data_IF_129649412367
#
_entry.id   IF_129649412367
#
_cell.length_a   1.000
_cell.length_b   1.000
_cell.length_c   1.000
_cell.angle_alpha   90.00
_cell.angle_beta   90.00
_cell.angle_gamma   90.00
#
_symmetry.space_group_name_H-M   'P 1'
#
loop_
_entity.id
_entity.type
_entity.pdbx_description
1 polymer ?
#
# COMPACT_ATOMS: atom_id res chain seq x y z
N UNK A 1 8.77 44.86 22.28
CA UNK A 1 7.56 44.07 23.00
C UNK A 1 7.37 43.14 21.72
N UNK A 2 6.81 41.94 21.56
CA UNK A 2 6.61 41.26 20.14
C UNK A 2 6.65 41.00 18.78
N UNK A 3 7.28 40.36 18.01
CA UNK A 3 6.38 39.10 18.33
C UNK A 3 7.44 38.08 17.55
N UNK A 4 7.94 36.98 18.79
CA UNK A 4 8.16 35.71 17.82
C UNK A 4 6.88 35.11 17.30
N UNK A 5 7.32 34.74 16.02
CA UNK A 5 6.47 33.71 15.65
C UNK A 5 6.91 32.85 14.51
N UNK A 6 8.32 32.14 15.19
CA UNK A 6 8.97 30.90 14.28
C UNK A 6 8.35 30.70 13.02
N UNK A 7 9.55 30.22 11.86
CA UNK A 7 9.00 29.48 11.01
C UNK A 7 8.47 28.60 11.05
N UNK A 8 7.12 27.96 11.40
CA UNK A 8 7.25 26.71 11.49
C UNK A 8 7.89 25.48 10.38
N UNK A 9 8.45 24.70 10.28
CA UNK A 9 9.15 24.21 9.48
C UNK A 9 7.89 23.57 9.13
N UNK A 10 7.33 23.26 8.14
CA UNK A 10 6.38 22.82 7.20
C UNK A 10 7.18 21.57 6.39
N UNK A 11 7.13 21.07 7.38
CA UNK A 11 7.82 19.30 6.23
C UNK A 11 6.90 18.94 5.75
N UNK A 12 7.63 18.45 4.36
CA UNK A 12 6.87 17.85 3.22
C UNK A 12 6.75 16.05 3.45
N UNK A 13 5.82 15.41 3.22
CA UNK A 13 6.16 14.00 3.24
C UNK A 13 5.66 13.62 1.68
N UNK A 14 5.91 12.27 1.56
CA UNK A 14 5.39 11.52 0.02
C UNK A 14 4.78 10.09 0.99
N UNK A 15 3.80 9.96 0.89
CA UNK A 15 3.37 8.41 0.57
C UNK A 15 3.40 7.65 -0.27
N UNK A 16 4.03 6.84 -1.01
CA UNK A 16 3.53 5.46 -1.94
C UNK A 16 2.89 4.39 -1.38
N UNK A 17 1.56 4.76 -2.30
CA UNK A 17 0.32 3.86 -1.82
C UNK A 17 0.40 2.74 -3.10
N UNK A 18 -0.24 1.68 -3.17
CA UNK A 18 0.32 0.49 -3.42
C UNK A 18 -0.68 -0.04 -5.09
N UNK A 19 -1.44 1.62 -5.51
CA UNK A 19 -1.80 1.77 -6.70
C UNK A 19 -0.77 2.30 -7.57
N UNK A 20 0.87 2.54 -6.93
CA UNK A 20 1.82 3.47 -7.46
C UNK A 20 1.91 5.04 -7.09
N UNK A 21 0.38 5.27 -7.29
CA UNK A 21 0.07 6.89 -6.77
C UNK A 21 0.88 7.23 -5.60
N UNK A 22 0.78 8.53 -5.92
CA UNK A 22 1.54 9.43 -4.43
C UNK A 22 0.63 10.08 -3.73
N UNK A 23 0.62 10.10 -2.27
CA UNK A 23 -0.25 11.02 -1.80
C UNK A 23 1.12 11.76 -1.04
N UNK A 24 0.66 12.93 -1.45
CA UNK A 24 1.37 14.30 -0.52
C UNK A 24 0.70 14.78 0.54
N UNK A 25 1.81 14.90 1.35
CA UNK A 25 1.18 15.49 2.79
C UNK A 25 2.10 17.00 3.07
N UNK A 26 1.41 17.33 3.74
CA UNK A 26 1.87 18.64 4.02
C UNK A 26 1.81 18.79 5.56
N UNK A 27 2.53 19.97 5.66
CA UNK A 27 2.82 20.23 7.67
C UNK A 27 2.25 19.03 8.65
N UNK A 28 3.84 18.06 7.76
CA UNK A 28 4.27 17.37 8.69
C UNK A 28 4.83 17.49 9.62
N UNK A 29 4.45 17.07 11.17
CA UNK A 29 5.40 17.54 12.29
C UNK A 29 6.22 16.49 12.69
N UNK A 30 7.86 16.42 13.04
CA UNK A 30 8.10 15.37 13.81
C UNK A 30 8.07 14.56 14.93
N UNK A 31 6.20 15.65 15.93
CA UNK A 31 6.16 14.74 17.14
C UNK A 31 4.29 14.21 16.32
N UNK A 32 4.31 14.06 15.03
CA UNK A 32 3.02 13.04 14.76
C UNK A 32 3.56 11.63 15.00
N UNK A 33 2.45 11.61 15.68
CA UNK A 33 2.34 9.35 15.54
C UNK A 33 2.21 9.21 14.03
N UNK A 34 2.82 8.48 14.47
CA UNK A 34 2.40 7.36 12.57
C UNK A 34 1.50 7.05 12.52
N UNK A 35 0.30 6.43 13.40
CA UNK A 35 -0.79 6.36 13.45
C UNK A 35 -1.62 7.74 12.87
N UNK A 36 -1.43 8.66 13.08
CA UNK A 36 -2.07 10.33 12.55
C UNK A 36 -1.91 9.97 10.75
N UNK A 37 -0.93 9.90 10.50
CA UNK A 37 -0.40 9.61 9.42
C UNK A 37 -1.35 8.56 8.50
N UNK A 38 -1.01 7.34 8.70
CA UNK A 38 -2.19 6.51 8.44
C UNK A 38 -3.84 6.54 8.59
N UNK A 39 -4.16 7.41 9.24
CA UNK A 39 -5.16 7.59 9.16
C UNK A 39 -5.72 8.65 7.90
N UNK A 40 -5.03 9.66 8.04
CA UNK A 40 -4.56 10.32 6.63
C UNK A 40 -5.15 9.23 5.22
N UNK A 41 -3.96 8.63 5.32
CA UNK A 41 -3.68 7.70 4.14
C UNK A 41 -5.67 6.84 3.71
N UNK A 42 -5.85 6.26 5.34
CA UNK A 42 -6.89 5.05 5.01
C UNK A 42 -8.59 5.99 5.30
N UNK A 43 -7.96 7.35 4.98
CA UNK A 43 -9.27 8.56 4.75
C UNK A 43 -9.00 8.85 3.16
N UNK A 44 -7.87 8.55 2.91
CA UNK A 44 -8.28 8.97 1.48
C UNK A 44 -8.41 7.68 0.02
N UNK A 45 -7.83 6.23 0.58
CA UNK A 45 -8.31 5.29 0.39
C UNK A 45 -9.49 4.53 0.80
N UNK A 46 -10.49 5.19 1.72
CA UNK A 46 -11.42 5.36 2.23
C UNK A 46 -11.64 3.67 2.89
N UNK A 47 -10.68 3.77 3.63
CA UNK A 47 -9.97 1.68 4.12
C UNK A 47 -11.00 2.12 5.63
N UNK A 48 -11.73 1.17 6.23
CA UNK A 48 -11.77 0.94 7.59
C UNK A 48 -10.96 0.15 8.25
N UNK A 49 -10.82 -1.10 7.55
CA UNK A 49 -10.06 -2.04 8.26
C UNK A 49 -8.38 -1.88 8.20
N UNK A 50 -8.31 -0.60 8.82
CA UNK A 50 -6.55 -0.32 8.61
C UNK A 50 -5.55 -1.31 9.41
N UNK A 51 -6.15 -2.43 10.45
CA UNK A 51 -5.77 -2.71 11.36
C UNK A 51 -4.49 -3.75 10.25
N UNK A 52 -4.39 -4.57 8.91
CA UNK A 52 -3.44 -5.18 8.23
C UNK A 52 -2.50 -4.51 7.72
N UNK A 53 -2.96 -3.26 7.84
CA UNK A 53 -1.78 -2.30 6.80
C UNK A 53 -0.91 -1.30 8.02
N UNK A 54 0.31 -0.71 6.77
CA UNK A 54 1.26 0.18 7.83
C UNK A 54 2.04 0.58 6.53
N UNK A 55 2.83 1.66 7.69
CA UNK A 55 3.96 2.46 6.71
C UNK A 55 5.18 1.40 6.83
N UNK A 56 5.84 1.93 6.00
CA UNK A 56 7.52 1.61 5.45
C UNK A 56 8.45 2.74 5.49
N UNK A 57 9.59 2.84 5.78
CA UNK A 57 10.75 3.57 5.18
C UNK A 57 12.04 3.10 4.80
N UNK A 58 12.46 3.85 4.02
CA UNK A 58 14.06 3.39 3.46
C UNK A 58 15.13 3.90 4.63
N UNK A 59 15.89 2.86 5.25
CA UNK A 59 16.85 3.91 5.78
C UNK A 59 18.00 3.74 5.08
N UNK A 60 19.66 4.55 5.50
CA UNK A 60 20.70 5.03 5.53
C UNK A 60 20.82 3.54 4.49
N UNK A 61 20.85 2.59 4.86
CA UNK A 61 21.48 1.36 4.24
C UNK A 61 20.76 0.92 3.24
N UNK A 62 19.24 1.23 3.05
CA UNK A 62 18.25 0.84 1.67
C UNK A 62 17.60 -0.18 2.24
N UNK A 63 17.32 -0.16 3.71
CA UNK A 63 16.46 -1.63 4.26
C UNK A 63 15.27 -0.74 4.37
N UNK A 64 14.09 -1.91 4.04
CA UNK A 64 12.88 -1.52 4.30
C UNK A 64 12.13 -1.72 5.51
N UNK A 65 12.32 -1.24 6.28
CA UNK A 65 11.24 -1.24 8.17
C UNK A 65 10.28 -0.26 8.12
N UNK A 66 9.11 -1.27 8.72
CA UNK A 66 8.37 -1.10 9.62
C UNK A 66 7.68 -0.14 10.28
N UNK A 67 7.38 1.16 10.11
CA UNK A 67 6.85 2.24 10.94
C UNK A 67 6.16 1.51 12.27
N UNK A 68 5.92 1.92 13.92
CA UNK A 68 5.27 1.27 14.82
C UNK A 68 4.18 2.83 14.88
N UNK A 69 2.96 1.85 14.93
CA UNK A 69 1.98 3.26 14.40
C UNK A 69 1.96 4.03 16.24
N UNK A 70 2.24 3.42 16.92
CA UNK A 70 2.15 3.82 18.37
C UNK A 70 3.17 5.28 18.97
N UNK A 71 4.39 4.90 18.21
CA UNK A 71 5.86 6.11 18.11
C UNK A 71 5.06 7.26 17.08
N UNK A 72 5.94 8.38 17.54
CA UNK A 72 6.12 9.65 16.57
C UNK A 72 7.16 9.42 15.46
N UNK A 73 6.95 10.39 14.92
CA UNK A 73 8.27 10.43 13.31
C UNK A 73 9.30 10.98 14.29
N UNK A 74 9.89 11.11 15.31
CA UNK A 74 10.66 11.54 16.16
C UNK A 74 11.52 10.69 16.62
N UNK A 75 10.77 9.61 17.08
CA UNK A 75 11.37 8.38 17.68
C UNK A 75 12.13 7.45 17.06
N UNK A 76 11.78 7.45 15.78
CA UNK A 76 12.07 6.59 14.46
C UNK A 76 13.61 7.21 14.18
N UNK A 77 14.40 7.40 14.84
CA UNK A 77 15.73 7.58 14.36
C UNK A 77 16.83 7.25 13.05
N UNK A 78 15.98 6.43 12.36
CA UNK A 78 16.70 6.02 11.16
C UNK A 78 15.70 6.55 10.20
N UNK A 79 15.05 7.26 10.12
CA UNK A 79 13.88 7.80 9.03
C UNK A 79 14.69 9.03 8.83
N UNK A 80 14.98 8.90 7.37
CA UNK A 80 15.02 9.72 6.82
C UNK A 80 14.24 11.19 6.25
N UNK A 81 14.67 12.35 6.37
CA UNK A 81 14.16 13.50 6.16
C UNK A 81 14.67 14.95 6.78
N UNK A 82 13.84 16.02 5.94
CA UNK A 82 12.86 16.52 4.71
C UNK A 82 13.66 16.09 4.09
N UNK A 83 12.50 15.32 2.51
CA UNK A 83 11.37 15.42 2.66
C UNK A 83 10.86 13.84 3.07
N UNK A 84 10.04 13.35 4.05
CA UNK A 84 9.66 12.13 4.39
C UNK A 84 9.09 11.07 3.20
N UNK A 85 9.91 10.02 2.92
CA UNK A 85 9.12 8.96 2.20
C UNK A 85 9.02 7.95 2.91
N UNK A 86 7.50 8.00 2.66
CA UNK A 86 6.78 6.38 3.61
C UNK A 86 6.35 5.16 2.03
N UNK A 87 6.20 3.96 2.28
CA UNK A 87 5.55 3.18 1.57
C UNK A 87 4.25 2.54 2.50
N UNK A 88 3.15 2.80 1.60
CA UNK A 88 1.97 2.31 2.28
C UNK A 88 2.11 0.38 2.10
N UNK A 89 1.75 -0.83 2.71
CA UNK A 89 1.75 -1.69 2.74
C UNK A 89 0.90 -2.84 3.81
N UNK A 90 0.76 -3.88 2.96
CA UNK A 90 -0.18 -4.64 4.01
C UNK A 90 1.32 -5.61 5.09
N UNK A 91 0.65 -4.99 6.19
CA UNK A 91 1.91 -5.79 7.51
C UNK A 91 1.49 -7.25 8.16
N UNK A 92 0.20 -7.83 8.00
CA UNK A 92 -0.45 -9.04 8.51
C UNK A 92 -1.42 -9.31 7.21
N UNK A 93 -1.36 -10.71 6.82
CA UNK A 93 -1.95 -11.64 5.57
C UNK A 93 -2.91 -12.02 6.50
N UNK A 94 -3.95 -12.34 5.31
CA UNK A 94 -5.28 -13.02 6.15
C UNK A 94 -5.38 -14.41 5.56
N UNK A 95 -5.40 -15.21 6.26
CA UNK A 95 -5.62 -16.64 5.76
C UNK A 95 -6.08 -16.68 4.80
N UNK A 96 -7.15 -16.14 4.63
CA UNK A 96 -8.42 -16.05 3.61
C UNK A 96 -9.21 -14.72 3.57
N UNK A 97 -8.80 -14.25 2.26
CA UNK A 97 -9.37 -13.06 1.49
C UNK A 97 -10.85 -12.88 1.77
N UNK A 98 -11.57 -14.06 2.03
CA UNK A 98 -13.31 -14.01 1.74
C UNK A 98 -13.71 -13.60 3.70
N UNK A 99 -12.86 -13.40 4.49
CA UNK A 99 -12.87 -12.94 5.61
C UNK A 99 -12.90 -11.21 5.84
N UNK A 100 -12.43 -10.85 4.77
CA UNK A 100 -12.47 -9.17 4.68
C UNK A 100 -13.77 -8.91 4.46
N UNK A 101 -14.10 -7.87 4.78
CA UNK A 101 -15.44 -7.29 4.91
C UNK A 101 -16.09 -6.87 3.82
N UNK A 102 -14.86 -5.26 3.96
CA UNK A 102 -14.55 -4.44 2.76
C UNK A 102 -13.85 -4.63 1.58
N UNK A 103 -14.56 -4.31 0.65
CA UNK A 103 -13.95 -4.70 -1.40
C UNK A 103 -12.91 -3.85 -0.98
N UNK A 104 -12.80 -2.46 -0.28
CA UNK A 104 -11.41 -1.45 -0.95
C UNK A 104 -10.09 -2.39 -0.26
N UNK A 105 -10.70 -2.78 1.09
CA UNK A 105 -9.38 -3.79 2.09
C UNK A 105 -9.05 -4.95 1.21
N UNK A 106 -10.18 -5.31 0.78
CA UNK A 106 -9.46 -6.98 -0.68
C UNK A 106 -8.86 -6.16 -1.99
N UNK A 107 -9.34 -5.33 -2.59
CA UNK A 107 -8.45 -4.39 -3.54
C UNK A 107 -7.12 -4.37 -3.16
N UNK A 108 -6.83 -3.72 -1.78
CA UNK A 108 -5.76 -3.11 -1.42
C UNK A 108 -4.54 -4.65 -1.31
N UNK A 109 -5.06 -5.92 -0.62
CA UNK A 109 -4.20 -6.94 -0.37
C UNK A 109 -3.94 -7.56 -1.87
N UNK A 110 -4.82 -7.41 -2.57
CA UNK A 110 -4.84 -7.70 -4.18
C UNK A 110 -3.65 -6.95 -4.65
N UNK A 111 -3.51 -5.34 -4.73
CA UNK A 111 -2.74 -4.35 -5.49
C UNK A 111 -0.97 -5.17 -4.65
N UNK A 112 -1.15 -5.09 -3.34
CA UNK A 112 0.13 -5.79 -2.97
C UNK A 112 0.28 -7.04 -3.23
N UNK A 113 0.00 -8.32 -2.82
CA UNK A 113 0.17 -9.38 -4.09
C UNK A 113 0.99 -9.16 -5.55
N UNK A 114 0.08 -8.33 -6.46
CA UNK A 114 0.48 -8.24 -7.50
C UNK A 114 2.07 -8.02 -7.52
N UNK A 115 2.12 -6.26 -6.89
CA UNK A 115 3.50 -6.07 -6.53
C UNK A 115 4.70 -6.80 -6.29
N UNK A 116 4.30 -7.88 -5.33
CA UNK A 116 5.15 -8.70 -4.44
C UNK A 116 5.11 -10.27 -5.44
N UNK A 117 4.68 -10.62 -6.79
CA UNK A 117 4.26 -11.21 -7.89
C UNK A 117 5.32 -10.78 -9.01
N UNK A 118 5.15 -9.22 -8.98
CA UNK A 118 6.15 -8.34 -10.09
C UNK A 118 7.40 -8.79 -9.95
N UNK A 119 7.56 -7.97 -8.50
CA UNK A 119 9.01 -8.22 -7.71
C UNK A 119 9.36 -9.86 -7.61
N UNK A 120 9.21 -10.29 -7.78
CA UNK A 120 9.59 -12.07 -7.55
C UNK A 120 9.96 -12.18 -6.23
N UNK A 121 9.04 -11.82 -5.22
CA UNK A 121 9.32 -11.91 -3.52
C UNK A 121 8.44 -13.21 -3.27
N UNK A 122 7.35 -13.23 -4.02
CA UNK A 122 6.29 -14.87 -4.20
C UNK A 122 6.82 -15.90 -4.41
N UNK A 123 7.03 -16.74 -4.33
CA UNK A 123 7.60 -18.38 -5.41
C UNK A 123 6.13 -18.65 -5.63
N UNK A 124 5.36 -18.27 -6.70
CA UNK A 124 4.32 -18.55 -7.02
C UNK A 124 4.91 -20.22 -8.18
N UNK A 125 4.42 -20.99 -8.01
CA UNK A 125 5.43 -22.72 -9.10
C UNK A 125 4.82 -21.95 -10.24
N UNK A 126 5.75 -22.51 -11.05
CA UNK A 126 5.88 -21.97 -12.23
C UNK A 126 4.83 -22.03 -13.34
N UNK A 127 3.65 -23.14 -12.59
CA UNK A 127 2.65 -23.58 -13.72
C UNK A 127 1.80 -22.02 -13.62
N UNK A 128 1.82 -21.34 -12.70
CA UNK A 128 0.88 -20.20 -12.71
C UNK A 128 1.59 -18.76 -13.47
N UNK A 129 3.24 -18.93 -12.71
CA UNK A 129 3.80 -17.97 -13.80
C UNK A 129 3.43 -17.55 -15.66
N UNK A 130 3.57 -19.18 -16.02
CA UNK A 130 3.60 -19.20 -17.24
C UNK A 130 2.21 -19.19 -18.01
N UNK A 131 0.84 -19.12 -16.95
CA UNK A 131 -0.49 -18.87 -17.74
C UNK A 131 0.43 -17.16 -17.22
N UNK A 132 0.62 -16.57 -16.57
CA UNK A 132 1.18 -14.90 -16.35
C UNK A 132 1.11 -14.13 -17.04
N UNK A 133 2.14 -14.88 -18.14
CA UNK A 133 2.76 -14.05 -18.65
C UNK A 133 2.83 -13.81 -20.10
N UNK A 134 1.71 -15.10 -20.67
CA UNK A 134 0.72 -15.28 -22.20
C UNK A 134 -0.41 -14.62 -22.45
N UNK A 135 -1.14 -14.90 -21.37
CA UNK A 135 -2.54 -14.41 -20.72
C UNK A 135 -2.91 -13.41 -20.11
N UNK A 136 -2.38 -12.15 -19.54
CA UNK A 136 -2.16 -11.02 -19.12
C UNK A 136 -2.13 -10.27 -19.75
N UNK A 137 -1.96 -10.09 -21.28
CA UNK A 137 -2.13 -9.05 -21.86
C UNK A 137 -3.12 -9.62 -22.95
N UNK A 138 -3.79 -10.62 -22.68
CA UNK A 138 -5.03 -10.88 -23.50
C UNK A 138 -6.14 -10.76 -22.63
N UNK A 139 -5.86 -10.41 -20.78
CA UNK A 139 -7.22 -9.74 -20.34
C UNK A 139 -7.53 -8.43 -20.31
N UNK A 140 -6.43 -7.91 -21.01
CA UNK A 140 -6.45 -6.32 -21.24
C UNK A 140 -7.34 -6.22 -22.51
N UNK A 141 -8.81 -6.36 -22.51
CA UNK A 141 -9.63 -5.94 -23.57
C UNK A 141 -9.68 -4.74 -24.32
N UNK A 142 -9.69 -4.83 -25.42
CA UNK A 142 -9.81 -3.69 -26.08
C UNK A 142 -10.63 -2.52 -26.39
N UNK A 143 -10.91 -2.28 -24.40
CA UNK A 143 -12.21 -0.81 -24.04
C UNK A 143 -11.17 0.50 -23.66
N UNK A 144 -9.76 -0.18 -23.40
CA UNK A 144 -9.08 1.25 -23.33
C UNK A 144 -9.05 1.88 -24.88
N UNK A 145 -10.01 1.26 -25.91
CA UNK A 145 -10.14 2.11 -26.90
C UNK A 145 -11.58 1.72 -26.92
N UNK A 146 -12.33 1.68 -25.76
CA UNK A 146 -13.54 2.31 -25.44
C UNK A 146 -15.17 1.85 -25.04
N UNK A 147 -14.95 2.33 -24.00
CA UNK A 147 -16.47 1.94 -23.45
C UNK A 147 -16.16 0.58 -22.44
N UNK A 148 -16.94 1.37 -21.36
CA UNK A 148 -16.94 0.23 -20.12
C UNK A 148 -18.92 -0.11 -19.85
N UNK A 149 -18.80 -1.03 -19.77
CA UNK A 149 -20.02 -1.40 -18.91
C UNK A 149 -20.20 -2.21 -17.99
N UNK A 150 -20.41 -1.68 -17.06
CA UNK A 150 -20.56 -1.72 -15.39
C UNK A 150 -21.53 -3.58 -15.73
N UNK A 151 -20.49 -4.66 -14.99
CA UNK A 151 -21.34 -5.77 -14.09
C UNK A 151 -20.11 -7.18 -13.76
N UNK A 152 -19.21 -7.18 -14.84
CA UNK A 152 -18.94 -8.57 -14.69
C UNK A 152 -17.79 -8.99 -14.21
N UNK A 153 -16.90 -8.06 -13.23
CA UNK A 153 -15.07 -8.02 -12.36
C UNK A 153 -15.63 -8.87 -10.85
N UNK A 154 -16.48 -9.90 -11.12
CA UNK A 154 -16.72 -10.36 -9.35
C UNK A 154 -16.23 -11.38 -9.27
N UNK A 155 -15.30 -12.80 -10.12
CA UNK A 155 -15.52 -14.14 -9.68
C UNK A 155 -13.84 -14.35 -10.52
N UNK A 156 -13.57 -14.30 -11.93
CA UNK A 156 -12.65 -14.82 -11.72
C UNK A 156 -11.31 -14.23 -11.42
N UNK A 157 -11.07 -13.02 -10.72
CA UNK A 157 -10.31 -12.07 -9.92
C UNK A 157 -10.09 -12.65 -8.32
N UNK A 158 -11.29 -12.97 -7.66
CA UNK A 158 -11.43 -13.43 -6.74
C UNK A 158 -10.75 -15.26 -6.61
N UNK A 159 -11.34 -15.86 -7.62
CA UNK A 159 -10.65 -16.98 -7.87
C UNK A 159 -8.71 -17.08 -7.25
N UNK A 160 -8.29 -16.08 -8.46
CA UNK A 160 -6.58 -16.21 -8.78
C UNK A 160 -6.20 -15.72 -7.29
N UNK A 161 -6.82 -14.85 -6.63
CA UNK A 161 -6.41 -14.54 -5.16
C UNK A 161 -6.31 -15.18 -4.59
N UNK A 162 -7.27 -16.21 -4.16
CA UNK A 162 -7.26 -17.17 -3.19
C UNK A 162 -6.68 -18.69 -3.88
N UNK A 163 -6.12 -18.35 -5.03
CA UNK A 163 -5.02 -19.78 -5.62
C UNK A 163 -3.89 -19.58 -5.05
N UNK A 164 -3.46 -18.10 -5.40
CA UNK A 164 -2.15 -17.26 -4.67
C UNK A 164 -2.12 -17.33 -3.18
N UNK A 165 -3.18 -17.09 -2.54
CA UNK A 165 -2.75 -17.16 -1.19
C UNK A 165 -2.98 -18.40 -0.73
N UNK A 166 -3.77 -19.81 -1.21
CA UNK A 166 -3.38 -21.51 -1.04
C UNK A 166 -1.93 -21.73 -1.58
N UNK A 167 -1.09 -21.05 -2.27
CA UNK A 167 -0.10 -21.12 -2.50
C UNK A 167 1.35 -20.61 -1.59
N UNK A 168 0.69 -20.08 -1.27
CA UNK A 168 1.95 -19.41 0.22
C UNK A 168 1.50 -19.92 1.06
N UNK A 169 1.14 -21.27 1.59
CA UNK A 169 1.03 -22.04 2.72
C UNK A 169 2.17 -23.48 2.51
#
# INVERSE_FOLDING_TARGET
MACFRGNREEVYGEVLLLDERKLTLTGIKKSWKVAAILQQVFSHLNLVEGRFFGLRFCDDKQQTLWLDHSRTLSQHRLLLGPPYIFYFGVKFYVEDPTKLKEETTRYQFYLQLRQDVQRGRLLCPAHLLISDRVDWFSFIDPAERGDLSENDTSDSEKQEVQLIYKTLR
#
